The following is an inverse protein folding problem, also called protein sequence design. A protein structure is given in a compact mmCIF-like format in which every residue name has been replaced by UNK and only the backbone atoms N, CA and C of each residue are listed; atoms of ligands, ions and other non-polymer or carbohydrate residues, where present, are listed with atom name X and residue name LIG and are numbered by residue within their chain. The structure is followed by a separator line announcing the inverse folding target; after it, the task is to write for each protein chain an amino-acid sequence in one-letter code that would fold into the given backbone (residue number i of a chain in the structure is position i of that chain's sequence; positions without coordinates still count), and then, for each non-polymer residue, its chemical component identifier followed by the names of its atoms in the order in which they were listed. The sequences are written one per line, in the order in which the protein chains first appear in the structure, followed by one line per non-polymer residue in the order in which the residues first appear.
data_IF_740623225109
#
_entry.id   IF_740623225109
#
_cell.length_a   1.000
_cell.length_b   1.000
_cell.length_c   1.000
_cell.angle_alpha   90.00
_cell.angle_beta   90.00
_cell.angle_gamma   90.00
#
_symmetry.space_group_name_H-M   'P 1'
#
loop_
_entity.id
_entity.type
_entity.pdbx_description
1 polymer ?
#
# COMPACT_ATOMS: atom_id res chain seq x y z
N UNK A 1 -5.02 -10.06 15.28
CA UNK A 1 -3.40 -9.77 15.72
C UNK A 1 -4.01 -8.41 16.50
N UNK A 2 -3.41 -7.95 17.64
CA UNK A 2 -2.67 -6.44 18.16
C UNK A 2 -2.11 -5.66 17.13
N UNK A 3 -2.25 -4.44 17.33
CA UNK A 3 -1.73 -3.30 16.43
C UNK A 3 0.29 -3.86 16.13
N UNK A 4 0.54 -4.37 17.45
CA UNK A 4 1.98 -4.47 17.17
C UNK A 4 2.66 -6.08 16.39
N UNK A 5 1.43 -6.91 16.70
CA UNK A 5 1.08 -8.31 15.72
C UNK A 5 1.04 -8.05 14.39
N UNK A 6 0.50 -7.14 13.91
CA UNK A 6 -0.26 -7.01 12.61
C UNK A 6 1.23 -6.56 11.57
N UNK A 7 1.83 -5.44 12.54
CA UNK A 7 3.02 -4.85 11.96
C UNK A 7 4.16 -5.86 11.89
N UNK A 8 4.36 -6.63 12.89
CA UNK A 8 5.25 -8.02 12.59
C UNK A 8 4.90 -8.65 11.53
N UNK A 9 3.87 -9.15 10.82
CA UNK A 9 3.26 -9.47 10.14
C UNK A 9 3.34 -9.12 8.31
N UNK A 10 3.08 -8.07 8.79
CA UNK A 10 3.24 -7.14 7.53
C UNK A 10 4.52 -6.94 7.12
N UNK A 11 5.63 -7.02 8.02
CA UNK A 11 6.88 -6.72 7.97
C UNK A 11 7.82 -7.96 7.80
N UNK A 12 7.15 -9.39 7.97
CA UNK A 12 7.50 -10.41 7.51
C UNK A 12 8.11 -10.76 6.12
N UNK A 13 6.91 -10.03 5.33
CA UNK A 13 7.21 -10.23 3.69
C UNK A 13 7.93 -9.27 3.13
N UNK A 14 8.74 -9.32 2.01
CA UNK A 14 9.66 -8.82 1.14
C UNK A 14 9.56 -7.15 1.24
N UNK A 15 10.70 -6.72 1.70
CA UNK A 15 10.75 -5.28 2.01
C UNK A 15 11.53 -4.55 0.51
N UNK A 16 10.67 -4.60 -0.53
CA UNK A 16 11.57 -4.19 -1.72
C UNK A 16 11.91 -2.21 -1.60
N UNK A 17 11.43 -1.74 -0.94
CA UNK A 17 12.52 -0.53 -0.20
C UNK A 17 13.81 -0.48 0.25
N UNK A 18 14.28 -2.07 0.67
CA UNK A 18 15.44 -1.89 1.60
C UNK A 18 16.40 -2.98 0.67
N UNK A 19 15.68 -3.69 -0.09
CA UNK A 19 16.15 -4.31 -1.40
C UNK A 19 15.56 -4.29 -2.60
N UNK A 20 16.40 -2.82 -3.36
CA UNK A 20 15.99 -2.59 -4.26
C UNK A 20 17.09 -3.31 -5.30
N UNK A 21 16.47 -3.90 -6.21
CA UNK A 21 16.88 -5.42 -7.26
C UNK A 21 18.41 -4.37 -7.92
N UNK A 22 19.23 -4.56 -7.74
CA UNK A 22 20.31 -3.74 -8.50
C UNK A 22 20.65 -4.03 -10.43
N UNK A 23 19.43 -4.77 -10.36
CA UNK A 23 19.37 -5.40 -11.87
C UNK A 23 18.04 -5.32 -12.31
N UNK A 24 17.89 -4.59 -13.15
CA UNK A 24 16.73 -4.43 -13.96
C UNK A 24 16.26 -5.24 -15.25
N UNK A 25 15.49 -6.26 -14.65
CA UNK A 25 14.85 -7.30 -15.12
C UNK A 25 13.39 -7.20 -15.16
N UNK A 26 13.29 -8.16 -16.58
CA UNK A 26 11.74 -8.07 -16.83
C UNK A 26 10.85 -8.57 -15.58
N UNK A 27 11.35 -10.09 -14.86
CA UNK A 27 11.20 -10.62 -13.61
C UNK A 27 11.23 -9.59 -12.56
N UNK A 28 11.84 -8.22 -12.37
CA UNK A 28 11.94 -7.77 -11.10
C UNK A 28 10.84 -6.72 -11.12
N UNK A 29 10.27 -6.46 -12.70
CA UNK A 29 9.73 -5.28 -13.10
C UNK A 29 7.94 -6.01 -13.24
N UNK A 30 7.89 -7.12 -12.91
CA UNK A 30 6.31 -7.91 -13.22
C UNK A 30 5.27 -6.70 -12.28
N UNK A 31 4.32 -6.47 -12.86
CA UNK A 31 3.04 -6.09 -12.26
C UNK A 31 2.38 -7.45 -11.31
N UNK A 32 2.39 -8.90 -12.09
CA UNK A 32 1.80 -9.73 -11.99
C UNK A 32 1.44 -9.87 -10.93
N UNK A 33 2.23 -9.83 -9.71
CA UNK A 33 1.55 -10.13 -8.41
C UNK A 33 0.29 -9.07 -7.64
N UNK A 34 0.63 -7.69 -8.30
CA UNK A 34 -0.32 -7.01 -7.82
C UNK A 34 -1.18 -6.91 -8.32
N UNK A 35 -1.94 -7.43 -9.72
CA UNK A 35 -2.47 -7.47 -10.48
C UNK A 35 -3.58 -8.71 -10.29
N UNK A 36 -2.53 -9.91 -9.74
CA UNK A 36 -3.41 -11.06 -9.29
C UNK A 36 -4.48 -10.97 -8.05
N UNK A 37 -3.48 -10.07 -6.78
CA UNK A 37 -4.25 -9.85 -5.29
C UNK A 37 -4.85 -8.70 -5.64
N UNK A 38 -5.74 -7.78 -6.63
CA UNK A 38 -6.06 -6.72 -7.11
C UNK A 38 -7.81 -7.45 -7.71
N UNK A 39 -7.30 -8.55 -8.05
CA UNK A 39 -8.24 -9.32 -8.47
C UNK A 39 -8.80 -9.76 -7.71
N UNK A 40 -8.39 -10.31 -6.94
CA UNK A 40 -9.29 -11.17 -5.62
C UNK A 40 -9.78 -10.53 -4.52
N UNK A 41 -9.48 -9.22 -4.52
CA UNK A 41 -9.89 -7.99 -3.53
C UNK A 41 -10.93 -7.43 -4.93
N UNK A 42 -11.85 -7.77 -5.70
CA UNK A 42 -12.44 -7.10 -6.95
C UNK A 42 -12.36 -6.07 -7.14
N UNK A 43 -11.02 -5.64 -7.33
CA UNK A 43 -10.26 -4.64 -7.99
C UNK A 43 -10.75 -3.08 -7.12
N UNK A 44 -10.16 -2.77 -6.22
CA UNK A 44 -10.33 -2.01 -4.90
C UNK A 44 -9.75 -0.64 -5.43
N UNK A 45 -8.98 -0.52 -6.27
CA UNK A 45 -7.99 0.52 -6.87
C UNK A 45 -8.71 1.47 -8.10
N UNK A 46 -9.78 0.65 -8.76
CA UNK A 46 -11.44 1.30 -10.08
C UNK A 46 -12.24 1.43 -8.79
N UNK A 47 -12.52 1.57 -7.40
CA UNK A 47 -13.14 2.00 -7.38
C UNK A 47 -13.61 3.93 -6.74
N UNK A 48 -12.29 4.27 -7.13
CA UNK A 48 -11.62 5.80 -7.04
C UNK A 48 -11.38 6.52 -7.71
N UNK A 49 -11.24 7.69 -8.03
CA UNK A 49 -10.45 8.77 -8.86
C UNK A 49 -8.63 8.06 -7.90
N UNK A 50 -7.99 8.36 -9.00
CA UNK A 50 -6.73 8.47 -8.17
C UNK A 50 -6.27 9.47 -9.32
N UNK A 51 -5.04 9.88 -8.62
CA UNK A 51 -3.70 10.99 -9.22
C UNK A 51 -2.22 10.40 -9.11
N UNK A 52 -1.58 9.92 -9.49
CA UNK A 52 -0.30 9.41 -9.46
C UNK A 52 0.88 9.94 -9.46
N UNK A 53 1.65 10.18 -8.49
CA UNK A 53 2.90 11.19 -8.95
C UNK A 53 3.79 10.42 -8.87
N UNK A 54 4.92 10.45 -9.26
CA UNK A 54 6.38 10.10 -9.81
C UNK A 54 7.55 10.98 -10.21
N UNK A 55 8.65 10.47 -9.86
CA UNK A 55 9.66 11.61 -9.84
C UNK A 55 10.65 11.08 -8.89
N UNK A 56 11.58 11.48 -8.82
CA UNK A 56 13.00 10.89 -8.01
C UNK A 56 13.47 12.51 -6.70
N UNK A 57 12.60 12.98 -6.73
CA UNK A 57 12.73 14.07 -5.72
C UNK A 57 11.23 15.24 -5.89
N UNK A 58 10.52 15.50 -4.39
CA UNK A 58 9.36 16.25 -4.55
C UNK A 58 8.18 15.66 -4.71
N UNK A 59 7.81 14.05 -5.17
CA UNK A 59 6.87 13.32 -4.87
C UNK A 59 5.77 13.65 -3.39
N UNK A 60 6.89 13.17 -2.38
CA UNK A 60 5.88 13.27 -1.55
C UNK A 60 5.33 15.06 -0.99
N UNK A 61 6.60 16.00 -1.13
CA UNK A 61 5.63 17.39 -0.94
C UNK A 61 4.52 17.55 -2.24
N UNK A 62 4.39 17.22 -3.02
CA UNK A 62 3.46 17.44 -4.05
C UNK A 62 2.29 16.48 -3.96
N UNK A 63 2.30 15.12 -3.62
CA UNK A 63 1.43 14.55 -3.55
C UNK A 63 0.46 15.17 -1.81
N UNK A 64 1.66 15.86 -0.91
CA UNK A 64 0.36 16.41 -0.30
C UNK A 64 0.20 17.80 -0.02
N UNK A 65 0.41 18.52 -1.02
CA UNK A 65 0.10 20.04 -1.75
C UNK A 65 -1.18 19.24 -2.51
N UNK A 66 -1.51 18.48 -3.34
CA UNK A 66 -2.50 17.93 -4.16
C UNK A 66 -3.51 17.21 -2.82
N UNK A 67 -3.30 16.80 -1.98
CA UNK A 67 -4.36 16.38 -1.20
C UNK A 67 -5.03 17.61 -0.04
N UNK A 68 -3.91 18.82 0.45
CA UNK A 68 -4.44 19.59 0.94
C UNK A 68 -5.37 20.65 0.01
N UNK A 69 -5.04 20.91 -1.26
CA UNK A 69 -6.00 21.50 -2.49
C UNK A 69 -7.32 20.53 -2.29
N UNK A 70 -7.52 19.50 -2.77
CA UNK A 70 -8.78 18.73 -2.93
C UNK A 70 -9.45 18.44 -1.40
N UNK A 71 -9.21 18.20 -0.22
CA UNK A 71 -9.76 18.35 0.82
C UNK A 71 -10.39 19.97 1.26
N UNK A 72 -9.38 21.16 1.30
CA UNK A 72 -10.16 22.24 0.88
C UNK A 72 -11.26 22.53 0.05
N UNK A 73 -11.16 21.78 -1.01
CA UNK A 73 -12.09 21.66 -2.08
C UNK A 73 -13.46 20.93 -1.46
N UNK A 74 -13.60 20.27 0.06
CA UNK A 74 -14.61 19.51 0.12
C UNK A 74 -14.71 18.09 -0.25
N UNK A 75 -13.43 17.57 -0.81
CA UNK A 75 -13.39 16.31 -0.97
C UNK A 75 -12.91 14.94 -0.10
N UNK A 76 -13.18 13.65 -0.05
CA UNK A 76 -12.59 12.94 0.79
C UNK A 76 -11.68 12.41 0.11
N UNK A 77 -10.28 12.63 0.47
CA UNK A 77 -9.11 12.24 0.27
C UNK A 77 -8.19 11.20 0.46
N UNK A 78 -8.06 10.48 0.09
CA UNK A 78 -6.92 9.38 0.59
C UNK A 78 -5.28 10.02 0.21
N UNK A 79 -4.37 9.66 1.20
CA UNK A 79 -2.89 9.71 0.43
C UNK A 79 -2.64 8.88 0.97
N UNK A 80 -1.92 7.89 -0.06
CA UNK A 80 -0.86 6.59 0.60
C UNK A 80 0.57 7.28 -0.05
N UNK A 81 1.79 7.32 0.68
CA UNK A 81 3.24 8.27 0.77
C UNK A 81 3.87 6.68 1.15
N UNK A 82 5.16 7.17 0.99
CA UNK A 82 6.69 5.99 1.32
C UNK A 82 7.86 7.00 1.19
N UNK A 83 8.89 6.56 1.89
CA UNK A 83 8.81 6.02 3.05
C UNK A 83 8.10 6.64 4.59
N UNK A 84 7.81 5.94 5.42
CA UNK A 84 7.56 6.93 6.70
C UNK A 84 8.39 7.18 7.67
N UNK A 85 8.53 7.80 8.32
CA UNK A 85 9.19 8.51 9.46
C UNK A 85 9.67 7.95 10.54
N UNK A 86 8.37 7.92 11.37
CA UNK A 86 8.23 7.78 12.83
C UNK A 86 7.17 6.01 13.20
N UNK A 87 6.18 5.52 12.49
CA UNK A 87 5.05 5.20 12.56
C UNK A 87 4.42 4.47 10.64
N UNK A 88 4.20 3.21 10.79
CA UNK A 88 3.84 2.69 9.26
C UNK A 88 2.43 3.70 8.90
N UNK A 89 1.68 4.35 9.68
CA UNK A 89 0.45 4.82 9.79
C UNK A 89 0.60 6.33 9.52
N UNK A 90 1.75 6.49 8.78
CA UNK A 90 2.13 7.72 7.96
C UNK A 90 2.15 7.38 6.89
N UNK A 91 2.11 5.89 6.56
CA UNK A 91 1.67 5.96 4.78
C UNK A 91 0.30 6.15 4.55
N UNK A 92 -0.36 6.11 5.50
CA UNK A 92 -2.07 6.04 5.06
C UNK A 92 -2.82 7.03 5.55
N UNK A 93 -3.15 7.66 5.08
CA UNK A 93 -4.10 9.09 5.27
C UNK A 93 -5.45 9.04 4.77
N UNK A 94 -6.29 9.60 5.34
CA UNK A 94 -7.94 9.74 4.65
C UNK A 94 -8.08 11.67 5.46
N UNK A 95 -8.07 12.26 4.51
CA UNK A 95 -8.50 13.76 5.28
C UNK A 95 -7.33 14.23 5.83
N UNK A 96 -6.10 14.25 5.63
CA UNK A 96 -4.89 13.89 6.48
C UNK A 96 -5.21 13.69 7.97
N UNK A 97 -5.83 12.42 8.14
CA UNK A 97 -5.81 11.64 9.59
C UNK A 97 -5.36 10.73 9.06
N UNK A 98 -4.10 10.41 9.73
CA UNK A 98 -3.28 8.71 10.15
C UNK A 98 -4.69 7.78 10.12
N UNK A 99 -4.52 6.79 9.23
CA UNK A 99 -5.25 5.39 9.80
C UNK A 99 -4.98 4.86 11.54
N UNK A 100 -5.93 4.85 11.94
CA UNK A 100 -6.01 4.09 13.22
C UNK A 100 -5.19 2.92 13.61
N UNK A 101 -4.62 2.69 14.58
CA UNK A 101 -3.82 1.56 15.25
C UNK A 101 -4.70 -0.03 14.94
N UNK A 102 -5.85 0.49 15.50
CA UNK A 102 -7.78 -0.70 15.76
C UNK A 102 -7.71 -0.91 13.51
N UNK A 103 -7.78 0.72 12.83
CA UNK A 103 -8.14 -0.05 11.70
C UNK A 103 -7.18 -0.59 11.36
N UNK A 104 -6.02 -0.09 11.12
CA UNK A 104 -4.80 -0.70 10.08
C UNK A 104 -4.61 -2.75 11.13
N UNK A 105 -4.98 -2.65 12.33
CA UNK A 105 -4.75 -4.26 12.77
C UNK A 105 -5.77 -4.49 12.63
N UNK A 106 -6.93 -4.02 12.17
CA UNK A 106 -8.31 -4.54 11.44
C UNK A 106 -8.07 -5.11 10.03
N UNK A 107 -7.91 -4.30 8.90
CA UNK A 107 -7.43 -4.52 7.96
C UNK A 107 -6.11 -5.82 7.44
N UNK A 108 -4.87 -5.82 8.55
CA UNK A 108 -4.23 -7.05 8.50
C UNK A 108 -4.24 -8.21 9.16
N UNK A 109 -6.16 -8.52 9.99
CA UNK A 109 -6.08 -9.89 10.29
C UNK A 109 -6.91 -10.12 8.89
N UNK A 110 -6.93 -9.64 8.06
CA UNK A 110 -7.41 -10.40 6.93
C UNK A 110 -6.31 -11.37 6.14
N UNK A 111 -5.57 -10.40 5.93
CA UNK A 111 -4.15 -10.60 4.95
C UNK A 111 -4.05 -12.31 5.40
N UNK A 112 -4.24 -13.29 6.01
CA UNK A 112 -3.98 -14.73 6.03
C UNK A 112 -4.29 -15.44 5.26
N UNK A 113 -5.88 -14.86 5.11
CA UNK A 113 -7.20 -15.85 4.32
C UNK A 113 -6.69 -15.00 2.92
N UNK A 114 -6.34 -13.77 2.51
CA UNK A 114 -5.97 -13.58 1.37
C UNK A 114 -4.61 -14.08 1.13
N UNK A 115 -3.94 -14.25 1.74
CA UNK A 115 -2.66 -14.72 1.13
C UNK A 115 -2.86 -16.41 0.83
N UNK A 116 -3.19 -17.02 1.96
CA UNK A 116 -3.90 -18.70 1.73
C UNK A 116 -4.88 -18.36 -0.28
N UNK A 117 -5.43 -17.71 -0.31
CA UNK A 117 -6.43 -17.49 -1.64
C UNK A 117 -5.59 -17.12 -2.66
N UNK A 118 -4.43 -16.05 -2.40
CA UNK A 118 -3.46 -15.85 -3.47
C UNK A 118 -2.80 -16.92 -3.75
N UNK A 119 -2.11 -17.85 -2.68
CA UNK A 119 -1.54 -18.98 -3.75
C UNK A 119 -1.71 -19.77 -3.65
N UNK A 120 -3.21 -20.49 -3.29
CA UNK A 120 -4.18 -21.51 -3.63
C UNK A 120 -4.40 -20.59 -5.48
N UNK A 121 -4.67 -19.82 -5.68
CA UNK A 121 -5.20 -19.18 -7.38
C UNK A 121 -4.20 -19.25 -7.87
N UNK A 122 -2.45 -18.67 -7.59
CA UNK A 122 -1.64 -18.45 -8.43
C UNK A 122 -0.26 -18.87 -7.73
N UNK A 123 -0.46 -20.27 -8.15
CA UNK A 123 0.97 -21.03 -7.28
C UNK A 123 2.02 -20.64 -8.25
N UNK A 124 1.97 -20.17 -9.25
CA UNK A 124 3.52 -19.78 -9.89
C UNK A 124 4.28 -18.75 -9.25
N UNK A 125 3.11 -17.68 -8.82
CA UNK A 125 3.50 -16.94 -8.40
C UNK A 125 3.75 -17.03 -6.74
N UNK A 126 5.18 -16.55 -6.85
CA UNK A 126 5.28 -16.20 -4.75
C UNK A 126 4.65 -15.48 -4.09
N UNK A 127 5.00 -15.97 -2.95
CA UNK A 127 3.54 -15.04 -1.64
C UNK A 127 4.51 -13.91 -1.21
#
# INVERSE_FOLDING_TARGET
MDYNEALRYLYSFANYERVMPKVYSPTSFSLEKAEALMALLDHPERQFRSVHVAGTKGKGSTARMIQGILVAAGQRVGLYTQPHLHTHRERIRINDQLISPAELAGIVNDFPDLVARYTAAYPHLPP
#
